data_IF_418172027931
#
_entry.id   IF_418172027931
#
_cell.length_a   1.000
_cell.length_b   1.000
_cell.length_c   1.000
_cell.angle_alpha   90.00
_cell.angle_beta   90.00
_cell.angle_gamma   90.00
#
_symmetry.space_group_name_H-M   'P 1'
#
loop_
_entity.id
_entity.type
_entity.pdbx_description
1 polymer ?
#
# COMPACT_ATOMS: atom_id res chain seq x y z
N UNK A 1 -6.98 3.57 -7.44
CA UNK A 1 -5.05 3.52 -7.77
C UNK A 1 -5.12 4.23 -7.27
N UNK A 2 -4.44 4.35 -6.01
CA UNK A 2 -3.66 5.42 -4.87
C UNK A 2 -2.57 5.50 -5.73
N UNK A 3 -2.80 7.23 -5.34
CA UNK A 3 -1.55 7.49 -6.22
C UNK A 3 0.10 7.99 -4.98
N UNK A 4 -0.19 7.27 -3.92
CA UNK A 4 0.75 6.84 -3.31
C UNK A 4 1.31 5.66 -4.15
N UNK A 5 0.55 4.40 -3.91
CA UNK A 5 1.32 3.29 -4.50
C UNK A 5 2.42 2.97 -5.31
N UNK A 6 2.44 4.28 -6.70
CA UNK A 6 3.35 4.07 -7.28
C UNK A 6 4.39 4.91 -6.79
N UNK A 7 4.41 5.74 -6.41
CA UNK A 7 5.37 6.84 -5.86
C UNK A 7 6.47 5.74 -4.49
N UNK A 8 5.48 5.15 -3.72
CA UNK A 8 6.05 4.27 -3.18
C UNK A 8 6.92 3.46 -3.72
N UNK A 9 6.68 2.17 -4.76
CA UNK A 9 7.35 1.48 -5.37
C UNK A 9 8.48 2.01 -6.27
N UNK A 10 8.44 3.02 -6.63
CA UNK A 10 9.52 3.80 -7.38
C UNK A 10 10.67 4.41 -6.00
N UNK A 11 10.12 4.99 -5.24
CA UNK A 11 11.01 4.89 -4.31
C UNK A 11 12.09 3.77 -3.49
N UNK A 12 11.66 2.52 -3.62
CA UNK A 12 12.07 1.71 -3.28
C UNK A 12 13.12 0.69 -4.16
N UNK A 13 13.02 1.62 -5.53
CA UNK A 13 13.90 1.25 -6.68
C UNK A 13 13.55 -0.40 -6.72
N UNK A 14 12.29 -0.94 -6.47
CA UNK A 14 12.18 -2.24 -6.62
C UNK A 14 11.87 -2.91 -7.95
N UNK A 15 11.54 -1.59 -8.80
CA UNK A 15 11.17 -1.73 -10.05
C UNK A 15 12.13 -1.97 -11.09
N UNK A 16 12.93 -1.35 -10.77
CA UNK A 16 14.39 -1.39 -11.24
C UNK A 16 15.33 -2.83 -11.17
N UNK A 17 14.93 -3.42 -10.26
CA UNK A 17 15.40 -4.78 -10.10
C UNK A 17 14.89 -5.56 -10.99
N UNK A 18 13.80 -5.53 -11.39
CA UNK A 18 12.54 -6.22 -12.37
C UNK A 18 13.34 -6.36 -13.65
N UNK A 19 13.00 -7.43 -14.50
CA UNK A 19 13.85 -7.90 -15.53
C UNK A 19 12.94 -6.87 -16.71
N UNK A 20 13.70 -6.87 -17.62
CA UNK A 20 13.08 -5.62 -19.09
C UNK A 20 12.05 -5.97 -19.25
N UNK A 21 11.90 -7.03 -20.10
CA UNK A 21 10.75 -7.94 -20.96
C UNK A 21 9.36 -8.32 -19.95
N UNK A 22 9.36 -8.29 -18.96
CA UNK A 22 8.10 -8.17 -17.77
C UNK A 22 7.74 -6.97 -16.90
N UNK A 23 8.73 -6.03 -17.10
CA UNK A 23 8.81 -4.87 -15.86
C UNK A 23 7.29 -4.33 -15.84
N UNK A 24 6.80 -3.87 -16.80
CA UNK A 24 5.41 -3.25 -16.99
C UNK A 24 4.37 -3.80 -16.59
N UNK A 25 4.06 -4.98 -16.65
CA UNK A 25 3.35 -6.02 -16.05
C UNK A 25 3.72 -6.72 -14.90
N UNK A 26 4.19 -7.01 -14.24
CA UNK A 26 5.12 -7.71 -13.18
C UNK A 26 4.79 -5.74 -12.21
N UNK A 27 5.41 -4.72 -12.62
CA UNK A 27 4.92 -3.65 -12.29
C UNK A 27 4.03 -2.76 -11.74
N UNK A 28 2.77 -3.21 -12.61
CA UNK A 28 1.18 -2.86 -12.39
C UNK A 28 0.56 -4.17 -11.19
N UNK A 29 0.90 -5.41 -11.39
CA UNK A 29 0.69 -6.44 -10.45
C UNK A 29 1.07 -6.06 -9.07
N UNK A 30 2.35 -5.94 -9.01
CA UNK A 30 3.36 -5.30 -7.92
C UNK A 30 2.90 -4.24 -7.01
N UNK A 31 2.24 -3.11 -7.89
CA UNK A 31 1.80 -2.20 -7.26
C UNK A 31 0.45 -2.98 -6.86
N UNK A 32 -0.67 -3.25 -7.46
CA UNK A 32 -2.00 -3.14 -7.13
C UNK A 32 -2.08 -4.39 -5.95
N UNK A 33 -0.37 -5.40 -5.63
CA UNK A 33 -0.55 -5.62 -4.87
C UNK A 33 -0.35 -4.89 -3.21
N UNK A 34 0.71 -4.57 -3.39
CA UNK A 34 0.95 -3.64 -2.56
C UNK A 34 0.20 -2.73 -2.21
N UNK A 35 -0.91 -2.11 -2.63
CA UNK A 35 -1.92 -1.14 -2.47
C UNK A 35 -3.00 -1.85 -1.54
N UNK A 36 -3.02 -3.50 -2.08
CA UNK A 36 -3.91 -4.40 -1.08
C UNK A 36 -3.42 -4.56 0.49
N UNK A 37 -2.07 -4.45 0.27
CA UNK A 37 -1.05 -5.03 1.64
C UNK A 37 -1.39 -3.56 2.32
N UNK A 38 -0.91 -2.28 1.75
CA UNK A 38 -1.17 -1.46 2.88
C UNK A 38 -2.23 -0.75 3.55
N UNK A 39 -3.66 -0.71 2.38
CA UNK A 39 -4.86 -0.83 2.93
C UNK A 39 -5.15 -1.63 3.94
N UNK A 40 -4.78 -2.96 3.75
CA UNK A 40 -4.89 -3.97 4.68
C UNK A 40 -4.11 -3.98 5.96
N UNK A 41 -3.00 -3.26 6.23
CA UNK A 41 -2.37 -3.10 7.60
C UNK A 41 -2.51 -2.06 7.92
N UNK A 42 -3.13 -0.95 7.24
CA UNK A 42 -3.62 0.18 8.04
C UNK A 42 -4.78 0.23 8.50
N UNK A 43 -5.68 -0.44 7.58
CA UNK A 43 -7.47 -0.87 8.11
C UNK A 43 -7.04 -1.38 8.96
N UNK A 44 -6.02 -2.95 9.62
CA UNK A 44 -5.63 -3.47 10.98
C UNK A 44 -5.29 -2.52 12.12
N UNK A 45 -4.90 -1.54 12.14
CA UNK A 45 -4.13 -0.40 12.60
C UNK A 45 -5.08 0.61 12.91
N UNK A 46 -6.28 0.73 12.36
CA UNK A 46 -7.27 1.58 12.76
C UNK A 46 -7.82 1.80 14.13
N UNK A 47 -8.10 3.09 14.70
CA UNK A 47 -8.69 2.56 15.89
C UNK A 47 -10.28 2.07 16.18
N UNK A 48 -10.55 1.03 17.07
CA UNK A 48 -11.88 0.39 17.02
C UNK A 48 -12.80 1.62 17.11
N UNK A 49 -13.02 2.77 16.84
CA UNK A 49 -13.81 4.02 17.19
C UNK A 49 -13.90 3.92 15.67
N UNK A 50 -13.28 4.21 15.07
CA UNK A 50 -13.05 4.29 13.71
C UNK A 50 -13.32 3.55 12.63
N UNK A 51 -13.06 2.45 12.94
CA UNK A 51 -13.87 0.92 11.96
C UNK A 51 -14.82 1.19 11.48
N UNK A 52 -15.57 1.26 11.93
CA UNK A 52 -17.26 1.06 11.35
C UNK A 52 -17.23 2.59 10.19
N UNK A 53 -16.84 3.64 10.28
CA UNK A 53 -16.51 4.80 9.83
C UNK A 53 -15.22 4.68 8.13
N UNK A 54 -14.35 3.76 8.43
CA UNK A 54 -13.52 3.33 7.74
C UNK A 54 -14.14 2.10 6.57
N UNK A 55 -14.72 1.24 7.17
CA UNK A 55 -15.61 0.41 6.60
C UNK A 55 -16.74 0.84 5.88
N UNK A 56 -17.50 2.02 6.28
CA UNK A 56 -18.45 3.07 5.36
C UNK A 56 -18.07 3.40 4.12
N UNK A 57 -16.47 4.25 4.68
CA UNK A 57 -15.82 4.65 3.51
C UNK A 57 -15.34 3.58 2.55
N UNK A 58 -14.49 2.62 2.69
CA UNK A 58 -14.38 2.03 1.63
C UNK A 58 -15.67 1.01 0.64
N UNK A 59 -17.00 0.90 1.45
CA UNK A 59 -18.03 0.37 0.65
C UNK A 59 -18.90 1.89 -0.49
N UNK A 60 -18.17 3.09 0.17
CA UNK A 60 -18.85 4.32 -0.94
C UNK A 60 -17.24 4.55 -1.90
N UNK A 61 -16.35 3.49 -1.68
CA UNK A 61 -15.61 3.72 -2.61
C UNK A 61 -14.92 5.28 -2.50
N UNK A 62 -14.99 5.76 -1.35
CA UNK A 62 -14.46 7.27 -1.18
C UNK A 62 -13.19 7.59 -1.29
N UNK A 63 -12.70 8.56 -2.49
CA UNK A 63 -11.77 8.83 -2.89
C UNK A 63 -10.72 9.30 -1.66
N UNK A 64 -11.24 10.09 -0.80
CA UNK A 64 -10.67 10.55 0.62
C UNK A 64 -10.12 9.02 1.85
N UNK A 65 -10.70 7.78 1.39
CA UNK A 65 -10.07 6.63 2.18
C UNK A 65 -8.55 7.00 2.58
N UNK A 66 -7.73 7.05 1.83
CA UNK A 66 -6.74 7.11 2.22
C UNK A 66 -5.89 8.51 2.95
N UNK A 67 -6.25 9.73 2.85
CA UNK A 67 -6.52 10.72 3.83
C UNK A 67 -6.74 10.36 4.79
N UNK A 68 -7.84 9.77 5.29
CA UNK A 68 -9.05 9.57 6.42
C UNK A 68 -7.89 8.23 7.65
N UNK A 69 -7.32 7.64 6.57
CA UNK A 69 -6.51 6.65 7.34
C UNK A 69 -5.22 6.81 7.74
N UNK A 70 -5.07 8.56 7.15
CA UNK A 70 -3.62 8.80 7.50
C UNK A 70 -3.57 10.00 8.40
N UNK A 71 -5.08 10.29 8.85
CA UNK A 71 -5.32 10.91 9.96
C UNK A 71 -5.71 10.07 11.12
N UNK A 72 -6.30 9.19 10.78
CA UNK A 72 -6.76 8.57 12.37
C UNK A 72 -5.48 7.22 12.76
N UNK A 73 -5.05 6.55 11.42
CA UNK A 73 -4.05 5.49 12.04
C UNK A 73 -2.72 6.06 12.83
N UNK A 74 -2.46 5.68 13.59
CA UNK A 74 -1.18 6.16 14.65
C UNK A 74 -0.21 5.18 13.84
N UNK A 75 0.84 6.30 13.82
CA UNK A 75 2.35 5.44 13.12
C UNK A 75 1.89 4.93 11.51
N UNK A 76 1.10 5.94 10.77
CA UNK A 76 1.08 5.78 9.30
C UNK A 76 2.13 5.29 8.65
N UNK A 77 2.89 6.28 9.15
CA UNK A 77 3.80 6.27 8.33
C UNK A 77 5.44 5.03 8.32
N UNK A 78 4.99 4.52 9.31
CA UNK A 78 6.11 3.42 9.69
C UNK A 78 4.95 2.23 9.68
N UNK A 79 3.97 2.17 9.42
CA UNK A 79 3.31 1.29 8.99
C UNK A 79 3.50 1.00 7.53
N UNK A 80 3.19 2.44 7.01
CA UNK A 80 3.46 2.12 5.36
C UNK A 80 4.95 1.81 4.83
N UNK A 81 6.20 1.87 5.76
CA UNK A 81 7.70 1.79 5.69
C UNK A 81 7.69 0.17 5.71
N UNK A 82 7.38 -0.46 7.09
CA UNK A 82 6.87 -1.62 6.91
C UNK A 82 6.57 -2.74 5.98
N UNK A 83 5.34 -2.04 6.00
CA UNK A 83 4.46 -3.13 5.26
C UNK A 83 5.45 -3.21 3.50
N UNK A 84 5.81 -1.93 3.51
CA UNK A 84 6.42 -1.74 2.17
C UNK A 84 8.25 -2.50 2.01
N UNK A 85 8.59 -2.23 2.96
CA UNK A 85 9.70 -2.96 3.07
C UNK A 85 9.89 -4.44 3.64
N UNK A 86 8.97 -4.90 4.08
CA UNK A 86 8.41 -6.46 3.76
C UNK A 86 8.14 -6.76 2.64
N UNK A 87 7.05 -5.94 1.98
CA UNK A 87 6.57 -6.61 0.38
C UNK A 87 7.89 -6.35 -0.32
N UNK A 88 8.83 -5.41 -0.14
CA UNK A 88 10.29 -5.46 -0.89
C UNK A 88 11.11 -6.21 -0.84
N UNK A 89 11.37 -7.27 0.54
CA UNK A 89 12.30 -8.42 0.57
C UNK A 89 11.51 -9.23 0.10
N UNK A 90 10.23 -9.60 0.03
CA UNK A 90 9.29 -10.54 -0.49
C UNK A 90 9.15 -10.48 -1.65
N UNK A 91 9.32 -9.67 -2.54
CA UNK A 91 9.47 -9.71 -3.89
C UNK A 91 10.94 -10.16 -4.23
N UNK A 92 12.11 -9.22 -3.27
CA UNK A 92 13.09 -9.55 -3.92
C UNK A 92 13.61 -10.97 -4.03
N UNK A 93 13.54 -11.93 -2.80
CA UNK A 93 13.21 -13.31 -2.40
C UNK A 93 12.76 -14.49 -3.46
N UNK A 94 12.31 -13.52 -4.05
CA UNK A 94 11.64 -14.14 -5.75
C UNK A 94 11.98 -14.10 -6.65
N UNK A 95 13.02 -13.11 -6.80
CA UNK A 95 13.83 -12.29 -7.97
C UNK A 95 15.22 -13.57 -8.32
#
# INVERSE_FOLDING_TARGET
MLPQTKKILDSTGLLEKLPAESKDKLAEKIGETLEKKLVAALTSNVPADKVAEVEQRMDQNDSNLEQYLAEIVPNHQEILRQTVDDFTQEVEGLL
#
